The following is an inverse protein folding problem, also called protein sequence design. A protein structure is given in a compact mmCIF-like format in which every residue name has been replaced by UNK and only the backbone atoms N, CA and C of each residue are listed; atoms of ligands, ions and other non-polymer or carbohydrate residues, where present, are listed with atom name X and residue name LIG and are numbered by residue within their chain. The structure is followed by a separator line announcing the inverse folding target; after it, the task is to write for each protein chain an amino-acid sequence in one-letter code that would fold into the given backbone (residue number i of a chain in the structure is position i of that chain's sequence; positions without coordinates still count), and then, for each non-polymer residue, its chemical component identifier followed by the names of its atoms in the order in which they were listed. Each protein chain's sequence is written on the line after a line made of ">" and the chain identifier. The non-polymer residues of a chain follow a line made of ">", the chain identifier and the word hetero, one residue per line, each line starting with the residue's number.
data_IF_655523545152
#
_entry.id   IF_655523545152
#
_cell.length_a   1.000
_cell.length_b   1.000
_cell.length_c   1.000
_cell.angle_alpha   90.00
_cell.angle_beta   90.00
_cell.angle_gamma   90.00
#
_symmetry.space_group_name_H-M   'P 1'
#
loop_
_entity.id
_entity.type
_entity.pdbx_description
1 polymer ?
#
# COMPACT_ATOMS: atom_id res chain seq x y z
N UNK A 1 2.80 16.60 -50.65
CA UNK A 1 2.19 16.19 -49.65
C UNK A 1 2.22 15.42 -48.81
N UNK A 2 2.55 14.97 -47.89
CA UNK A 2 2.75 13.98 -47.34
C UNK A 2 1.14 13.41 -46.61
N UNK A 3 0.49 12.32 -46.95
CA UNK A 3 -1.10 12.12 -46.47
C UNK A 3 -0.72 12.02 -44.64
N UNK A 4 0.29 11.20 -44.61
CA UNK A 4 0.42 10.42 -43.02
C UNK A 4 0.11 12.52 -42.00
N UNK A 5 0.63 13.05 -42.70
CA UNK A 5 0.91 14.70 -41.33
C UNK A 5 -0.44 14.89 -40.91
N UNK A 6 -1.88 14.48 -41.48
CA UNK A 6 -2.84 14.94 -40.91
C UNK A 6 -3.33 13.92 -39.54
N UNK A 7 -2.85 13.29 -39.55
CA UNK A 7 -3.08 11.93 -38.55
C UNK A 7 -2.91 12.63 -36.94
N UNK A 8 -2.09 13.45 -36.94
CA UNK A 8 -1.30 13.81 -35.72
C UNK A 8 -1.34 14.83 -35.26
N UNK A 9 -2.70 16.04 -36.54
CA UNK A 9 -2.88 17.00 -35.34
C UNK A 9 -4.73 16.38 -34.39
N UNK A 10 -4.28 16.40 -33.52
CA UNK A 10 -5.16 16.24 -32.02
C UNK A 10 -6.11 17.72 -32.07
N UNK A 11 -7.32 17.74 -32.19
CA UNK A 11 -8.60 18.45 -31.62
C UNK A 11 -7.56 18.98 -30.74
N UNK A 12 -8.37 20.53 -30.46
CA UNK A 12 -7.94 21.54 -29.53
C UNK A 12 -8.80 20.70 -28.20
N UNK A 13 -10.00 20.02 -28.36
CA UNK A 13 -10.41 19.53 -27.28
C UNK A 13 -9.57 17.77 -26.60
N UNK A 14 -9.29 17.51 -27.46
CA UNK A 14 -8.44 16.33 -27.32
C UNK A 14 -7.36 16.25 -26.49
N UNK A 15 -6.51 17.64 -26.35
CA UNK A 15 -5.66 17.95 -25.93
C UNK A 15 -5.65 18.67 -24.83
N UNK A 16 -7.05 19.45 -24.72
CA UNK A 16 -7.51 19.82 -23.14
C UNK A 16 -7.43 18.68 -22.50
N UNK A 17 -8.11 17.81 -22.92
CA UNK A 17 -8.32 16.13 -22.19
C UNK A 17 -7.56 15.55 -21.47
N UNK A 18 -6.35 15.61 -22.35
CA UNK A 18 -4.97 14.99 -22.12
C UNK A 18 -4.53 15.78 -20.98
N UNK A 19 -4.28 17.41 -21.15
CA UNK A 19 -3.73 18.30 -20.42
C UNK A 19 -4.44 18.26 -19.09
N UNK A 20 -5.67 17.95 -18.77
CA UNK A 20 -6.63 17.94 -17.80
C UNK A 20 -6.59 16.99 -17.24
N UNK A 21 -5.97 15.75 -17.84
CA UNK A 21 -5.73 14.07 -17.38
C UNK A 21 -4.12 14.58 -16.74
N UNK A 22 -3.17 15.08 -17.27
CA UNK A 22 -2.10 15.02 -16.74
C UNK A 22 -1.97 16.17 -15.48
N UNK A 23 -2.75 17.10 -15.40
CA UNK A 23 -2.68 17.95 -14.05
C UNK A 23 -3.04 16.84 -12.82
N UNK A 24 -4.33 16.14 -13.01
CA UNK A 24 -5.00 15.63 -12.28
C UNK A 24 -4.23 14.27 -11.43
N UNK A 25 -3.13 13.60 -12.93
CA UNK A 25 -2.53 12.34 -12.24
C UNK A 25 -1.40 13.83 -11.41
N UNK A 26 -0.83 14.22 -11.74
CA UNK A 26 0.04 14.98 -10.90
C UNK A 26 -0.44 15.30 -9.58
N UNK A 27 -1.68 15.97 -9.31
CA UNK A 27 -2.01 16.11 -7.71
C UNK A 27 -2.56 14.70 -7.21
N UNK A 28 -2.72 13.78 -7.70
CA UNK A 28 -3.00 12.48 -7.18
C UNK A 28 -1.68 12.08 -6.44
N UNK A 29 -0.95 12.39 -7.46
CA UNK A 29 0.88 11.73 -6.92
C UNK A 29 1.15 12.76 -5.87
N UNK A 30 0.84 13.80 -5.68
CA UNK A 30 1.06 14.86 -4.78
C UNK A 30 0.76 14.85 -3.35
N UNK A 31 -0.86 14.41 -3.53
CA UNK A 31 -1.61 14.47 -2.37
C UNK A 31 -0.72 12.98 -1.86
N UNK A 32 -1.16 11.56 -2.49
CA UNK A 32 -0.34 10.53 -2.02
C UNK A 32 1.02 10.47 -1.53
N UNK A 33 1.81 11.79 -1.82
CA UNK A 33 3.54 11.82 -1.25
C UNK A 33 3.37 12.78 -0.23
N UNK A 34 2.61 13.37 -0.37
CA UNK A 34 2.00 14.29 1.16
C UNK A 34 1.69 13.50 2.22
N UNK A 35 0.25 12.62 2.19
CA UNK A 35 0.10 11.30 2.74
C UNK A 35 0.84 10.56 3.48
N UNK A 36 2.33 10.14 2.37
CA UNK A 36 3.35 9.21 3.13
C UNK A 36 3.91 10.29 4.23
N UNK A 37 4.50 11.72 3.68
CA UNK A 37 5.20 12.29 3.95
C UNK A 37 6.79 12.82 3.69
N UNK A 38 7.46 13.46 3.73
CA UNK A 38 8.70 14.08 3.03
C UNK A 38 10.19 12.62 3.23
N UNK A 39 9.45 12.09 4.63
CA UNK A 39 10.83 11.39 5.16
C UNK A 39 10.56 10.29 4.62
N UNK A 40 9.94 9.61 3.65
CA UNK A 40 9.29 8.65 3.22
C UNK A 40 9.07 8.54 2.13
N UNK A 41 8.65 9.74 1.76
CA UNK A 41 8.23 9.86 0.01
C UNK A 41 9.34 9.39 -0.89
N UNK A 42 10.61 10.17 -0.57
CA UNK A 42 11.95 9.95 -1.59
C UNK A 42 12.10 8.75 -1.99
N UNK A 43 12.04 7.57 -0.62
CA UNK A 43 12.20 6.16 -1.11
C UNK A 43 10.75 5.65 -2.22
N UNK A 44 9.64 6.02 -2.19
CA UNK A 44 8.57 5.55 -2.91
C UNK A 44 9.10 6.19 -4.14
N UNK A 45 9.54 7.31 -4.40
CA UNK A 45 9.98 7.96 -5.53
C UNK A 45 10.67 7.23 -6.26
N UNK A 46 12.22 6.81 -5.70
CA UNK A 46 13.48 5.88 -6.20
C UNK A 46 13.18 4.70 -6.45
N UNK A 47 12.73 3.88 -5.84
CA UNK A 47 11.87 2.53 -5.84
C UNK A 47 11.30 2.84 -6.85
N UNK A 48 9.81 3.32 -6.61
CA UNK A 48 8.81 2.93 -7.71
C UNK A 48 8.67 3.57 -8.61
N UNK A 49 9.16 4.99 -8.75
CA UNK A 49 9.03 5.60 -10.23
C UNK A 49 10.12 5.30 -10.73
N UNK A 50 11.84 5.98 -10.16
CA UNK A 50 12.82 5.57 -10.96
C UNK A 50 12.96 4.37 -11.03
N UNK A 51 12.73 3.47 -10.63
CA UNK A 51 13.06 1.83 -10.65
C UNK A 51 14.37 1.61 -9.94
N UNK A 52 14.79 2.37 -9.25
CA UNK A 52 16.42 2.40 -8.35
C UNK A 52 16.27 0.70 -7.78
N UNK A 53 16.95 0.45 -7.44
CA UNK A 53 17.67 -0.65 -6.32
C UNK A 53 17.54 -0.16 -5.13
N UNK A 54 17.26 -1.15 -4.19
CA UNK A 54 17.27 -0.44 -2.97
C UNK A 54 18.66 -0.07 -2.11
N UNK A 55 19.59 -0.77 -3.05
CA UNK A 55 20.79 -0.21 -2.40
C UNK A 55 21.27 1.00 -2.81
N UNK A 56 21.02 1.10 -4.30
CA UNK A 56 21.33 2.57 -4.45
C UNK A 56 20.00 4.03 -4.22
N UNK A 57 19.32 3.34 -3.72
CA UNK A 57 18.24 4.06 -2.86
C UNK A 57 18.40 4.43 -1.69
N UNK A 58 19.42 3.45 -0.94
CA UNK A 58 20.31 3.84 0.35
C UNK A 58 21.25 4.94 0.15
N UNK A 59 21.63 4.51 -0.81
CA UNK A 59 22.67 5.86 -1.15
C UNK A 59 22.49 7.01 -1.52
N UNK A 60 21.56 7.03 -2.48
CA UNK A 60 21.13 8.33 -2.37
C UNK A 60 19.87 9.29 -1.81
N UNK A 61 19.54 8.38 -0.77
CA UNK A 61 18.59 9.21 0.62
C UNK A 61 20.02 9.19 1.44
N UNK A 62 21.19 9.04 1.23
CA UNK A 62 21.81 8.51 2.49
C UNK A 62 21.49 8.06 4.02
N UNK A 63 20.63 6.72 3.89
CA UNK A 63 20.43 5.70 4.67
C UNK A 63 21.54 5.00 5.36
N UNK A 64 21.11 4.69 6.19
CA UNK A 64 21.81 3.38 6.87
C UNK A 64 22.07 2.43 5.79
N UNK A 65 23.05 1.67 6.03
CA UNK A 65 23.02 -0.27 4.96
C UNK A 65 22.23 -0.68 5.44
N UNK A 66 21.27 -1.26 4.53
CA UNK A 66 20.46 -2.35 5.58
C UNK A 66 18.85 -2.26 5.08
N UNK A 67 18.96 -0.51 5.70
CA UNK A 67 17.52 0.17 6.22
C UNK A 67 16.40 0.61 4.95
N UNK A 68 16.79 -0.23 4.13
CA UNK A 68 15.80 0.45 2.32
C UNK A 68 14.46 -0.21 2.46
N UNK A 69 14.73 -1.54 3.26
CA UNK A 69 13.64 -2.58 3.20
C UNK A 69 12.91 -2.02 4.59
N UNK A 70 13.33 -1.72 5.42
CA UNK A 70 12.31 -1.43 6.71
C UNK A 70 11.45 0.19 6.33
N UNK A 71 12.29 1.21 5.40
CA UNK A 71 12.27 2.38 5.43
C UNK A 71 10.37 2.10 4.29
N UNK A 72 11.09 0.93 3.01
CA UNK A 72 10.48 1.69 2.05
C UNK A 72 8.73 0.76 2.60
N UNK A 73 9.18 -0.39 3.38
CA UNK A 73 7.65 -1.47 3.87
C UNK A 73 6.67 -0.04 5.00
N UNK A 74 7.69 0.76 5.47
CA UNK A 74 7.03 2.12 6.19
C UNK A 74 6.11 2.97 5.27
N UNK A 75 6.72 3.62 4.00
CA UNK A 75 6.26 4.18 3.27
C UNK A 75 5.41 3.32 2.23
N UNK A 76 5.27 2.35 1.84
CA UNK A 76 4.01 1.21 1.27
C UNK A 76 3.01 0.94 2.11
N UNK A 77 3.25 1.10 3.74
CA UNK A 77 2.44 0.94 4.77
C UNK A 77 1.70 2.48 4.54
N UNK A 78 2.01 3.55 4.85
CA UNK A 78 1.54 4.77 4.57
C UNK A 78 0.48 5.03 3.47
N UNK A 79 1.06 4.56 2.39
CA UNK A 79 0.68 4.58 1.28
C UNK A 79 -0.56 4.03 0.90
N UNK A 80 -0.76 2.55 1.37
CA UNK A 80 -2.04 1.48 1.40
C UNK A 80 -2.70 2.66 2.69
N UNK A 81 -2.58 3.08 3.27
CA UNK A 81 -3.29 3.71 4.14
C UNK A 81 -4.57 4.93 3.75
N UNK A 82 -3.20 5.75 2.90
CA UNK A 82 -3.90 6.73 2.46
C UNK A 82 -5.06 6.08 1.01
N UNK A 83 -4.80 5.43 0.62
CA UNK A 83 -5.65 4.52 -0.11
C UNK A 83 -6.78 3.76 0.25
N UNK A 84 -7.13 3.71 1.58
CA UNK A 84 -7.95 3.07 1.95
C UNK A 84 -7.63 1.44 2.64
N UNK A 85 -6.61 1.32 1.96
CA UNK A 85 -6.22 -0.45 2.52
C UNK A 85 -5.72 -0.34 4.01
N UNK A 86 -6.18 -1.55 4.96
CA UNK A 86 -5.47 -1.46 6.23
C UNK A 86 -4.67 -2.52 6.01
N UNK A 87 -3.40 -2.16 6.26
CA UNK A 87 -2.45 -2.96 6.34
C UNK A 87 -2.96 -4.12 7.13
N UNK A 88 -2.39 -5.73 7.27
CA UNK A 88 -2.22 -6.61 7.91
C UNK A 88 -1.86 -6.10 9.35
N UNK A 89 -2.27 -6.09 10.33
CA UNK A 89 -1.72 -6.09 11.26
C UNK A 89 -0.46 -7.05 12.39
N UNK A 90 0.61 -6.74 11.63
CA UNK A 90 1.56 -7.53 11.89
C UNK A 90 1.97 -7.98 13.41
N UNK A 91 1.69 -7.21 14.33
CA UNK A 91 1.61 -7.35 15.67
C UNK A 91 0.28 -6.82 16.52
N UNK A 92 -0.13 -7.83 16.48
CA UNK A 92 -0.91 -8.45 17.72
C UNK A 92 -0.46 -9.01 18.69
N UNK A 93 0.33 -8.47 19.51
CA UNK A 93 1.17 -8.99 20.40
C UNK A 93 0.69 -10.33 21.13
N UNK A 94 1.58 -10.89 21.98
CA UNK A 94 1.34 -12.53 22.13
C UNK A 94 0.25 -12.80 23.15
N UNK A 95 -0.66 -13.52 22.07
CA UNK A 95 -1.97 -13.82 22.64
C UNK A 95 -3.44 -12.81 21.92
N UNK A 96 -3.27 -12.16 20.98
CA UNK A 96 -4.40 -11.34 20.66
C UNK A 96 -3.90 -11.88 19.15
N UNK A 97 -5.36 -12.91 18.80
CA UNK A 97 -6.04 -13.63 17.35
C UNK A 97 -6.52 -11.92 16.64
N UNK A 98 -5.87 -11.99 15.91
CA UNK A 98 -6.70 -10.70 15.03
C UNK A 98 -7.61 -11.09 14.44
N UNK A 99 -8.75 -10.18 14.14
CA UNK A 99 -10.04 -10.43 14.35
C UNK A 99 -10.14 -10.38 12.52
N UNK A 100 -9.83 -11.28 11.88
CA UNK A 100 -10.05 -11.07 10.36
C UNK A 100 -11.34 -11.32 10.02
N UNK A 101 -12.52 -11.49 10.84
CA UNK A 101 -13.79 -11.63 10.25
C UNK A 101 -14.43 -10.61 10.14
N UNK A 102 -15.58 -10.40 9.34
CA UNK A 102 -16.54 -9.36 9.44
C UNK A 102 -17.15 -9.14 10.79
N UNK A 103 -17.44 -7.89 10.83
CA UNK A 103 -17.49 -7.39 12.37
C UNK A 103 -18.85 -7.67 12.68
N UNK A 104 -19.58 -8.84 12.30
CA UNK A 104 -20.83 -9.42 13.05
C UNK A 104 -20.45 -10.92 12.93
N UNK A 105 -19.12 -11.18 12.36
CA UNK A 105 -18.75 -13.11 12.80
C UNK A 105 -18.74 -13.35 13.69
N UNK A 106 -19.65 -14.53 14.46
CA UNK A 106 -19.67 -14.79 15.52
C UNK A 106 -19.32 -16.58 15.53
N UNK A 107 -17.87 -16.96 15.88
CA UNK A 107 -17.86 -18.62 15.77
C UNK A 107 -18.86 -19.32 16.53
N UNK A 108 -19.87 -20.28 15.67
CA UNK A 108 -20.30 -21.09 16.98
C UNK A 108 -19.34 -22.53 16.79
N UNK A 109 -19.19 -22.77 18.43
CA UNK A 109 -18.71 -23.81 18.68
C UNK A 109 -19.82 -24.82 18.84
N UNK A 110 -19.71 -26.41 17.99
CA UNK A 110 -20.28 -26.88 18.68
C UNK A 110 -20.78 -27.47 19.44
N UNK A 111 -22.31 -27.60 20.48
CA UNK A 111 -22.24 -28.15 21.52
C UNK A 111 -21.43 -29.38 22.04
N UNK A 112 -21.19 -30.54 20.68
CA UNK A 112 -20.64 -31.34 21.21
C UNK A 112 -18.85 -31.54 21.22
N UNK A 113 -18.20 -30.24 20.88
CA UNK A 113 -16.69 -30.26 20.83
C UNK A 113 -16.64 -29.75 22.30
N UNK A 114 -17.75 -29.11 23.21
CA UNK A 114 -17.30 -28.41 24.27
C UNK A 114 -17.76 -29.36 25.07
N UNK A 115 -18.55 -30.35 24.81
CA UNK A 115 -19.16 -31.25 26.16
C UNK A 115 -18.15 -32.20 26.26
N UNK A 116 -17.28 -32.69 25.04
CA UNK A 116 -16.41 -33.61 24.77
C UNK A 116 -15.00 -33.03 25.48
N UNK A 117 -14.47 -31.75 25.82
CA UNK A 117 -13.57 -31.21 26.21
C UNK A 117 -13.88 -30.56 27.55
N UNK A 118 -15.12 -30.64 28.14
CA UNK A 118 -14.87 -30.33 29.60
C UNK A 118 -14.78 -31.26 30.40
N UNK A 119 -15.48 -33.09 30.49
CA UNK A 119 -15.24 -34.16 30.48
C UNK A 119 -13.61 -34.32 30.93
N UNK A 120 -13.10 -34.31 29.75
CA UNK A 120 -11.84 -34.56 30.00
C UNK A 120 -10.65 -33.66 30.75
N UNK A 121 -10.92 -32.57 30.67
CA UNK A 121 -10.24 -32.03 31.57
C UNK A 121 -10.42 -31.73 33.21
N UNK A 122 -11.40 -32.70 33.53
CA UNK A 122 -12.23 -32.81 35.01
C UNK A 122 -11.90 -34.28 35.77
N UNK A 123 -11.16 -35.42 34.49
CA UNK A 123 -10.96 -37.23 34.72
C UNK A 123 -9.51 -37.36 35.57
N UNK A 124 -8.74 -36.15 35.13
CA UNK A 124 -7.47 -35.80 36.40
C UNK A 124 -7.56 -36.07 37.95
#
# INVERSE_FOLDING_TARGET
>A
TAPGARHWQMSDNAVARLNDGAIAARQRLHEALEAVGPELSGMLLHVCCLTCGLEEAERRLELPKRSARAVLLLALTRLARHYGFKPPLRHAGPGRIGHWAVADYRPVIPPAVTAAAAPAAHQT
#
